data_IF_071395946705
#
_entry.id   IF_071395946705
#
_cell.length_a   1.000
_cell.length_b   1.000
_cell.length_c   1.000
_cell.angle_alpha   90.00
_cell.angle_beta   90.00
_cell.angle_gamma   90.00
#
_symmetry.space_group_name_H-M   'P 1'
#
loop_
_entity.id
_entity.type
_entity.pdbx_description
1 polymer ?
#
# COMPACT_ATOMS: atom_id res chain seq x y z
N UNK A 1 -4.50 -11.52 -19.14
CA UNK A 1 -4.49 -10.34 -18.12
C UNK A 1 -3.40 -10.06 -17.67
N UNK A 2 -2.52 -8.73 -18.16
CA UNK A 2 -0.89 -8.34 -17.57
C UNK A 2 -1.11 -8.34 -16.01
N UNK A 3 0.35 -8.82 -15.12
CA UNK A 3 0.52 -8.55 -14.36
C UNK A 3 0.61 -7.37 -13.34
N UNK A 4 0.55 -6.27 -14.39
CA UNK A 4 0.06 -5.06 -14.00
C UNK A 4 -1.84 -4.62 -13.58
N UNK A 5 -2.23 -5.09 -14.49
CA UNK A 5 -3.83 -5.22 -14.71
C UNK A 5 -4.02 -5.87 -13.59
N UNK A 6 -4.00 -7.61 -13.25
CA UNK A 6 -3.99 -7.85 -12.21
C UNK A 6 -4.06 -7.33 -10.45
N UNK A 7 -2.79 -6.66 -10.83
CA UNK A 7 -2.51 -6.09 -9.28
C UNK A 7 -3.45 -5.09 -9.33
N UNK A 8 -3.70 -3.85 -9.92
CA UNK A 8 -4.58 -2.64 -10.11
C UNK A 8 -5.99 -3.55 -9.27
N UNK A 9 -6.45 -4.45 -10.49
CA UNK A 9 -7.77 -5.15 -9.64
C UNK A 9 -7.99 -5.88 -8.47
N UNK A 10 -6.64 -6.07 -8.06
CA UNK A 10 -6.53 -6.89 -6.76
C UNK A 10 -6.94 -6.18 -5.71
N UNK A 11 -5.95 -4.16 -5.99
CA UNK A 11 -5.64 -3.00 -5.61
C UNK A 11 -7.35 -2.71 -4.96
N UNK A 12 -8.72 -2.46 -6.60
CA UNK A 12 -9.34 -2.26 -6.33
C UNK A 12 -9.97 -2.52 -5.07
N UNK A 13 -10.04 -4.14 -5.39
CA UNK A 13 -11.06 -5.27 -4.41
C UNK A 13 -10.75 -5.14 -3.03
N UNK A 14 -9.26 -4.69 -2.42
CA UNK A 14 -9.11 -4.00 -1.11
C UNK A 14 -9.21 -3.17 -1.26
N UNK A 15 -9.67 -1.88 -1.83
CA UNK A 15 -10.01 -0.44 -1.48
C UNK A 15 -11.15 -0.44 -0.98
N UNK A 16 -12.18 -1.63 -2.25
CA UNK A 16 -13.96 -1.44 -1.63
C UNK A 16 -13.93 -1.98 -0.36
N UNK A 17 -13.07 -3.00 -0.04
CA UNK A 17 -13.21 -3.77 1.22
C UNK A 17 -13.21 -3.03 2.55
N UNK A 18 -11.94 -2.02 2.34
CA UNK A 18 -11.53 -1.22 3.38
C UNK A 18 -13.08 -0.04 3.30
N UNK A 19 -13.36 0.26 2.26
CA UNK A 19 -14.99 1.34 2.15
C UNK A 19 -16.13 0.69 2.89
N UNK A 20 -15.87 -0.40 2.65
CA UNK A 20 -17.40 -1.20 3.18
C UNK A 20 -16.64 -2.10 4.61
N UNK A 21 -15.82 -1.86 5.19
CA UNK A 21 -15.27 -2.57 6.31
C UNK A 21 -16.36 -2.12 7.68
N UNK A 22 -16.58 -2.48 8.78
CA UNK A 22 -17.35 -2.05 10.00
C UNK A 22 -16.47 -1.89 10.73
N UNK A 23 -15.12 -2.74 10.93
CA UNK A 23 -14.01 -2.60 11.73
C UNK A 23 -12.99 -1.84 11.50
N UNK A 24 -12.17 -1.29 12.28
CA UNK A 24 -11.02 -0.85 12.43
C UNK A 24 -9.60 -1.69 11.85
N UNK A 25 -9.93 -3.10 12.20
CA UNK A 25 -8.66 -4.02 12.24
C UNK A 25 -8.99 -4.83 10.72
N UNK A 26 -10.49 -4.79 10.04
CA UNK A 26 -10.42 -5.26 8.82
C UNK A 26 -9.30 -3.68 7.85
N UNK A 27 -10.10 -2.40 7.62
CA UNK A 27 -9.99 -1.45 7.12
C UNK A 27 -9.00 -1.10 6.92
N UNK A 28 -7.68 -1.68 8.12
CA UNK A 28 -6.29 -1.65 7.84
C UNK A 28 -5.66 -2.53 7.33
N UNK A 29 -5.90 -3.49 7.75
CA UNK A 29 -5.96 -4.88 6.52
C UNK A 29 -5.91 -4.98 5.07
N UNK A 30 -7.74 -4.02 4.94
CA UNK A 30 -7.75 -3.76 3.07
C UNK A 30 -6.52 -2.35 2.67
N UNK A 31 -6.22 -1.62 3.08
CA UNK A 31 -5.36 -0.68 3.21
C UNK A 31 -3.95 -1.50 2.78
N UNK A 32 -3.43 -1.79 3.87
CA UNK A 32 -2.48 -2.76 3.61
C UNK A 32 -2.15 -3.30 2.15
N UNK A 33 -3.18 -4.14 1.74
CA UNK A 33 -3.08 -4.69 0.66
C UNK A 33 -3.26 -4.37 -0.34
N UNK A 34 -4.38 -3.37 -0.71
CA UNK A 34 -4.50 -2.52 -1.44
C UNK A 34 -3.34 -1.44 -2.25
N UNK A 35 -2.38 -0.82 -0.92
CA UNK A 35 -1.41 -0.35 -1.16
C UNK A 35 -0.47 -1.09 -1.55
N UNK A 36 0.13 -2.41 -1.22
CA UNK A 36 0.93 -3.38 -1.50
C UNK A 36 0.86 -3.60 -3.21
N UNK A 37 -0.51 -4.00 -3.66
CA UNK A 37 -0.94 -4.31 -5.07
C UNK A 37 -0.78 -2.87 -5.86
N UNK A 38 -0.95 -1.62 -5.43
CA UNK A 38 -0.47 -0.66 -6.49
C UNK A 38 0.80 -0.51 -6.28
N UNK A 39 1.39 -0.57 -5.25
CA UNK A 39 2.88 -0.71 -5.47
C UNK A 39 3.45 -1.77 -6.29
N UNK A 40 3.00 -2.82 -6.58
CA UNK A 40 3.45 -3.71 -7.79
C UNK A 40 2.93 -3.56 -8.84
N UNK A 41 1.52 -2.92 -9.07
CA UNK A 41 0.99 -2.31 -10.14
C UNK A 41 2.35 -1.35 -10.96
N UNK A 42 2.64 -0.63 -9.92
CA UNK A 42 3.80 0.17 -10.36
C UNK A 42 5.03 0.25 -10.99
N UNK A 43 5.75 -1.39 -10.44
CA UNK A 43 6.99 -1.64 -10.27
C UNK A 43 6.45 -2.58 -11.57
N UNK A 44 5.53 -3.51 -11.49
CA UNK A 44 5.09 -4.15 -12.85
C UNK A 44 5.33 -3.20 -14.52
N UNK A 45 4.73 -1.89 -14.08
CA UNK A 45 4.83 -1.05 -15.46
C UNK A 45 6.79 -1.17 -15.71
N UNK A 46 7.58 -0.89 -14.76
CA UNK A 46 8.89 -1.04 -15.14
C UNK A 46 9.70 -2.47 -14.95
N UNK A 47 8.31 -3.05 -15.58
CA UNK A 47 8.65 -4.68 -15.27
C UNK A 47 9.92 -5.25 -14.58
N UNK A 48 9.68 -4.94 -13.09
CA UNK A 48 9.70 -4.88 -11.69
C UNK A 48 8.40 -6.17 -11.03
N UNK A 49 9.41 -7.08 -10.31
CA UNK A 49 8.49 -7.70 -10.00
C UNK A 49 8.86 -8.10 -7.90
N UNK A 50 8.24 -7.25 -7.50
CA UNK A 50 8.43 -7.41 -6.08
C UNK A 50 8.38 -8.81 -5.22
N UNK A 51 7.33 -9.50 -5.45
CA UNK A 51 6.47 -10.69 -5.10
C UNK A 51 6.43 -10.82 -3.64
N UNK A 52 6.91 -10.49 -2.75
CA UNK A 52 6.48 -10.60 -1.52
C UNK A 52 6.66 -8.56 -0.78
N UNK A 53 5.24 -8.32 0.52
CA UNK A 53 5.30 -7.30 0.91
C UNK A 53 6.80 -6.91 2.06
N UNK A 54 6.85 -7.99 2.17
CA UNK A 54 8.32 -7.23 2.97
C UNK A 54 9.41 -6.82 2.24
N UNK A 55 9.36 -6.97 1.16
CA UNK A 55 10.50 -6.74 -0.16
C UNK A 55 10.13 -5.34 -0.61
N UNK A 56 9.23 -5.05 -0.43
CA UNK A 56 9.03 -3.46 -0.75
C UNK A 56 9.74 -2.39 -0.75
N UNK A 57 10.07 -2.06 0.59
CA UNK A 57 11.24 -0.99 0.78
C UNK A 57 12.16 -0.94 -0.23
N UNK A 58 13.19 -2.25 0.48
CA UNK A 58 14.68 -2.43 -0.27
C UNK A 58 14.42 -2.37 -2.07
N UNK A 59 13.60 -3.15 -2.78
CA UNK A 59 13.17 -2.50 -3.99
C UNK A 59 12.85 -1.43 -4.17
N UNK A 60 12.20 -0.38 -3.41
CA UNK A 60 11.81 0.37 -4.23
C UNK A 60 13.00 1.70 -3.86
N UNK A 61 13.88 1.09 -3.19
CA UNK A 61 15.47 2.02 -2.98
C UNK A 61 16.42 1.74 -4.07
N UNK A 62 16.18 0.15 -4.85
CA UNK A 62 17.26 0.12 -5.69
C UNK A 62 16.63 0.27 -6.87
N UNK A 63 15.24 0.22 -6.92
CA UNK A 63 14.79 0.82 -8.07
C UNK A 63 13.53 2.47 -8.77
N UNK A 64 14.48 3.51 -8.64
CA UNK A 64 14.27 4.86 -8.15
C UNK A 64 13.38 5.24 -9.07
N UNK A 65 13.43 4.11 -10.43
CA UNK A 65 12.52 5.15 -11.89
C UNK A 65 11.20 4.71 -11.55
N UNK A 66 10.90 3.81 -10.14
CA UNK A 66 9.60 3.73 -9.99
C UNK A 66 9.24 4.91 -9.37
N UNK A 67 9.02 4.94 -8.63
CA UNK A 67 8.56 6.46 -8.04
C UNK A 67 9.17 8.11 -8.27
N UNK A 68 10.70 7.93 -8.56
CA UNK A 68 11.46 9.03 -8.72
C UNK A 68 11.51 9.18 -7.37
N UNK A 69 11.45 10.99 -7.09
CA UNK A 69 11.65 11.69 -5.93
C UNK A 69 10.24 11.32 -4.99
N UNK A 70 9.45 10.42 -5.46
CA UNK A 70 9.05 10.21 -4.57
C UNK A 70 8.73 8.89 -3.53
N UNK A 71 9.94 8.18 -3.69
CA UNK A 71 10.17 6.74 -2.97
C UNK A 71 10.33 6.90 -1.66
N UNK A 72 11.08 7.97 -1.07
CA UNK A 72 10.77 8.07 0.64
C UNK A 72 9.42 8.46 0.89
N UNK A 73 9.18 9.03 0.90
CA UNK A 73 7.05 9.78 0.97
C UNK A 73 6.51 8.40 0.45
N UNK A 74 6.30 7.15 -0.12
CA UNK A 74 5.28 5.68 -0.41
C UNK A 74 6.07 4.67 0.10
N UNK A 75 7.68 4.97 0.29
CA UNK A 75 8.09 3.88 1.65
C UNK A 75 7.75 4.19 3.02
N UNK A 76 7.40 5.10 3.35
CA UNK A 76 7.22 5.48 4.50
C UNK A 76 6.03 5.24 4.95
N UNK A 77 4.91 5.89 3.93
CA UNK A 77 3.77 5.40 4.02
C UNK A 77 2.99 3.73 3.74
N UNK A 78 3.82 3.38 3.47
CA UNK A 78 3.78 1.76 3.03
C UNK A 78 4.49 1.00 4.28
N UNK A 79 5.59 1.63 4.86
CA UNK A 79 6.24 0.65 6.34
C UNK A 79 5.57 1.41 7.50
N UNK A 80 4.54 1.96 7.14
CA UNK A 80 3.14 2.79 8.91
C UNK A 80 2.69 1.76 8.72
N UNK A 81 2.12 1.18 7.21
CA UNK A 81 1.23 0.48 7.26
C UNK A 81 1.32 -1.01 7.28
N UNK A 82 2.11 -1.76 6.89
CA UNK A 82 2.59 -2.67 7.18
C UNK A 82 3.48 -3.11 8.26
N UNK A 83 4.09 -2.21 9.14
CA UNK A 83 4.65 -2.19 10.10
C UNK A 83 3.79 -1.96 11.51
N UNK A 84 3.39 -0.31 11.79
CA UNK A 84 3.27 -0.26 13.00
C UNK A 84 1.21 -0.39 12.53
N UNK A 85 0.35 -0.12 11.76
CA UNK A 85 -0.54 -0.06 11.54
C UNK A 85 -1.59 -1.48 12.01
N UNK A 86 -0.44 -2.51 11.60
CA UNK A 86 -0.83 -3.54 11.47
C UNK A 86 -0.67 -4.21 12.35
N UNK A 87 0.08 -3.79 13.38
CA UNK A 87 0.70 -4.72 14.36
C UNK A 87 -0.27 -3.74 15.66
N UNK A 88 -0.82 -2.60 15.48
CA UNK A 88 -1.65 -2.13 16.27
C UNK A 88 -3.50 -2.81 16.32
N UNK A 89 -3.84 -2.64 14.79
CA UNK A 89 -5.26 -2.63 14.88
C UNK A 89 -5.41 -4.30 14.21
N UNK A 90 -4.45 -5.04 13.79
CA UNK A 90 -4.81 -6.31 13.05
C UNK A 90 -4.15 -7.14 14.60
N UNK A 91 -3.09 -6.91 14.58
CA UNK A 91 -2.35 -8.42 15.87
C UNK A 91 -2.57 -7.93 17.12
N UNK A 92 -2.81 -6.59 17.55
CA UNK A 92 -2.97 -6.34 18.70
C UNK A 92 -4.14 -5.40 19.40
N UNK A 93 -5.06 -5.20 18.47
CA UNK A 93 -6.38 -4.74 18.52
C UNK A 93 -6.52 -3.47 19.51
N UNK A 94 -5.29 -2.71 19.39
CA UNK A 94 -4.92 -1.31 20.36
C UNK A 94 -4.92 -0.52 19.89
N UNK A 95 -5.07 0.17 19.04
CA UNK A 95 -5.14 1.08 17.81
C UNK A 95 -5.86 2.37 18.10
N UNK A 96 -5.33 3.62 18.53
CA UNK A 96 -6.52 4.87 18.39
C UNK A 96 -6.89 4.80 17.37
N UNK A 97 -8.13 6.36 17.71
CA UNK A 97 -8.55 6.84 16.57
C UNK A 97 -7.50 7.38 15.82
N UNK A 98 -7.02 8.29 15.99
CA UNK A 98 -5.97 9.45 15.62
C UNK A 98 -4.79 8.04 14.69
N UNK A 99 -4.61 6.90 15.11
CA UNK A 99 -3.67 5.97 14.49
C UNK A 99 -4.35 5.55 13.41
N UNK A 100 -5.79 5.10 13.48
CA UNK A 100 -6.41 4.84 12.58
C UNK A 100 -6.74 6.08 11.20
N UNK A 101 -6.65 7.08 11.44
CA UNK A 101 -6.48 8.09 10.81
C UNK A 101 -5.41 8.12 10.20
N UNK A 102 -4.26 7.98 10.47
CA UNK A 102 -3.01 8.19 10.08
C UNK A 102 -2.53 7.07 9.29
N UNK A 103 -3.14 5.83 9.21
CA UNK A 103 -3.57 4.65 8.24
C UNK A 103 -3.82 5.02 7.24
N UNK A 104 -5.02 5.78 7.35
CA UNK A 104 -6.15 6.07 6.28
C UNK A 104 -5.20 6.99 5.01
N UNK A 105 -4.57 8.06 6.38
CA UNK A 105 -3.51 9.08 5.12
C UNK A 105 -2.33 8.55 4.73
N UNK A 106 -2.30 7.60 5.43
CA UNK A 106 -0.60 6.70 4.76
C UNK A 106 -1.15 6.32 3.50
N UNK A 107 -2.56 5.54 3.60
CA UNK A 107 -2.96 4.82 2.15
C UNK A 107 -3.19 5.52 1.12
N UNK A 108 -3.75 6.76 1.83
CA UNK A 108 -3.95 7.89 0.50
C UNK A 108 -3.01 8.05 -0.10
N UNK A 109 -2.00 8.64 1.11
CA UNK A 109 -0.90 8.72 0.09
C UNK A 109 0.44 8.07 -0.91
N UNK A 110 -0.10 6.71 -0.71
CA UNK A 110 0.02 5.00 -1.58
C UNK A 110 -0.74 5.27 -2.59
N UNK A 111 -1.87 5.70 -2.80
CA UNK A 111 -2.55 5.75 -3.91
C UNK A 111 -2.79 6.71 -4.77
N UNK A 112 -2.17 7.97 -4.33
CA UNK A 112 -1.81 9.06 -4.91
C UNK A 112 -0.83 9.08 -5.80
N UNK A 113 0.32 8.81 -5.34
CA UNK A 113 1.51 8.35 -6.01
C UNK A 113 1.84 7.37 -6.73
N UNK A 114 0.75 6.25 -6.76
CA UNK A 114 0.68 5.18 -7.36
C UNK A 114 -0.09 5.56 -8.58
N UNK A 115 -0.85 6.46 -8.80
CA UNK A 115 -1.97 7.11 -9.78
C UNK A 115 -0.90 7.65 -10.55
N UNK A 116 -0.75 8.97 -9.76
CA UNK A 116 0.61 9.55 -10.69
C UNK A 116 1.43 8.66 -11.64
N UNK A 117 2.26 7.62 -11.42
CA UNK A 117 3.16 6.93 -11.73
C UNK A 117 2.95 6.30 -12.66
N UNK A 118 1.16 5.78 -12.94
CA UNK A 118 0.66 4.80 -13.67
C UNK A 118 0.35 5.58 -14.76
N UNK A 119 0.11 7.28 -14.79
CA UNK A 119 -0.30 8.16 -16.18
C UNK A 119 0.76 7.72 -17.33
#
# INVERSE_FOLDING_TARGET
MSRLETHLQKARTFQQGADQATSPEMRVEAWFLAAYHLIEACAAKRHIHIQKHQRVPGELKRNPAIFGERTAEVSEAYQYLDGEARAKFVYGASGTDEELDRARSSFETVRRRCEEALR
#
